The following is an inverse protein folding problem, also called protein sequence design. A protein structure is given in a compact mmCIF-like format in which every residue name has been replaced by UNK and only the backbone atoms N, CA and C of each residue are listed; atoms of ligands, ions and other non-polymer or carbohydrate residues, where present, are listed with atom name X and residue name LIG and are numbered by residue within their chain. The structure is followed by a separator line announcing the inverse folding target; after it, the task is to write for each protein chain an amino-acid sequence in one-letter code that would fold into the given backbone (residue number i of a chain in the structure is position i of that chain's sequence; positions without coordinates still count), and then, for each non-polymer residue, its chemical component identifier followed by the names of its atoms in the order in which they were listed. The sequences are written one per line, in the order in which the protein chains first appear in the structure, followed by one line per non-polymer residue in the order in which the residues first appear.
data_IF_233912477120
#
_entry.id   IF_233912477120
#
_cell.length_a   1.000
_cell.length_b   1.000
_cell.length_c   1.000
_cell.angle_alpha   90.00
_cell.angle_beta   90.00
_cell.angle_gamma   90.00
#
_symmetry.space_group_name_H-M   'P 1'
#
loop_
_entity.id
_entity.type
_entity.pdbx_description
1 polymer ?
#
# COMPACT_ATOMS: atom_id res chain seq x y z
N UNK A 1 14.92 -8.14 10.30
CA UNK A 1 13.52 -7.98 9.29
C UNK A 1 12.87 -8.85 8.54
N UNK A 2 11.89 -9.32 8.05
CA UNK A 2 11.46 -10.20 7.59
C UNK A 2 10.34 -9.88 6.11
N UNK A 3 11.04 -9.92 5.17
CA UNK A 3 10.19 -9.90 3.80
C UNK A 3 10.82 -10.11 2.48
N UNK A 4 10.39 -10.74 1.81
CA UNK A 4 10.25 -11.35 0.73
C UNK A 4 10.44 -10.38 -0.53
N UNK A 5 11.75 -9.65 -0.23
CA UNK A 5 12.78 -8.93 -0.81
C UNK A 5 14.05 -9.45 -2.43
N UNK A 6 14.23 -10.36 -2.73
CA UNK A 6 14.93 -11.39 -3.93
C UNK A 6 14.00 -12.46 -4.56
N UNK A 7 13.46 -11.96 -5.86
CA UNK A 7 12.90 -12.57 -6.46
C UNK A 7 13.52 -13.99 -7.15
N UNK A 8 15.03 -14.42 -6.45
CA UNK A 8 15.53 -15.58 -7.02
C UNK A 8 15.40 -16.68 -5.69
N UNK A 9 15.01 -16.03 -4.49
CA UNK A 9 15.01 -17.06 -3.37
C UNK A 9 13.61 -17.11 -3.15
N UNK A 10 12.64 -18.11 -2.94
CA UNK A 10 11.74 -18.59 -2.60
C UNK A 10 11.14 -18.08 -0.78
N UNK A 11 10.25 -17.80 -0.77
CA UNK A 11 9.32 -17.40 0.18
C UNK A 11 10.33 -16.03 0.78
N UNK A 12 10.42 -15.92 2.36
CA UNK A 12 10.76 -14.38 2.72
C UNK A 12 12.46 -14.34 3.08
N UNK A 13 13.10 -13.93 3.14
CA UNK A 13 14.48 -13.41 3.66
C UNK A 13 14.27 -12.71 5.12
N UNK A 14 15.38 -13.42 5.89
CA UNK A 14 15.38 -12.43 7.17
C UNK A 14 16.88 -12.03 7.19
N UNK A 15 16.75 -10.66 8.12
CA UNK A 15 18.01 -9.96 8.17
C UNK A 15 18.05 -8.79 9.31
N UNK A 16 19.32 -8.56 9.83
CA UNK A 16 19.81 -7.33 10.44
C UNK A 16 20.43 -6.62 9.80
N UNK A 17 19.69 -4.85 10.38
CA UNK A 17 20.58 -4.01 9.88
C UNK A 17 22.26 -4.29 9.34
N UNK A 18 22.82 -3.88 8.12
CA UNK A 18 24.30 -4.12 8.02
C UNK A 18 24.95 -5.04 7.88
N UNK A 19 23.99 -6.38 8.11
CA UNK A 19 24.43 -7.68 7.83
C UNK A 19 23.89 -8.47 6.46
N UNK A 20 24.67 -9.76 6.63
CA UNK A 20 23.64 -10.39 5.61
C UNK A 20 22.63 -10.90 5.73
N UNK A 21 21.94 -11.01 4.66
CA UNK A 21 20.45 -11.42 3.89
C UNK A 21 20.48 -12.98 4.17
N UNK A 22 19.69 -13.53 4.90
CA UNK A 22 18.98 -15.08 4.62
C UNK A 22 18.66 -15.31 3.69
N UNK A 23 17.99 -16.69 3.53
CA UNK A 23 16.57 -17.30 2.61
C UNK A 23 16.14 -17.79 4.00
N UNK A 24 15.08 -18.01 3.91
CA UNK A 24 13.93 -18.67 4.76
C UNK A 24 14.26 -19.71 5.71
N UNK A 25 15.21 -20.61 4.81
CA UNK A 25 16.06 -21.64 5.38
C UNK A 25 17.08 -21.75 5.92
N UNK A 26 17.34 -20.41 6.03
CA UNK A 26 18.99 -19.68 6.74
C UNK A 26 20.19 -20.01 5.75
N UNK A 27 20.02 -20.45 4.34
CA UNK A 27 21.32 -20.13 3.73
C UNK A 27 21.50 -18.41 3.40
N UNK A 28 23.02 -18.30 3.58
CA UNK A 28 23.53 -17.30 3.51
C UNK A 28 23.21 -17.05 2.27
N UNK A 29 22.36 -15.90 1.55
CA UNK A 29 22.43 -15.07 0.26
C UNK A 29 23.79 -14.37 -0.04
N UNK A 30 24.22 -14.01 0.42
CA UNK A 30 25.73 -13.36 -0.29
C UNK A 30 25.71 -12.03 -0.20
N UNK A 31 24.75 -11.68 0.20
CA UNK A 31 24.51 -9.79 -0.06
C UNK A 31 24.10 -9.29 0.78
N UNK A 32 24.20 -7.97 1.58
CA UNK A 32 23.98 -6.99 2.42
C UNK A 32 22.40 -6.55 1.99
N UNK A 33 21.90 -5.89 3.18
CA UNK A 33 21.18 -4.70 2.93
C UNK A 33 21.19 -3.80 4.10
N UNK A 34 21.16 -2.16 3.33
CA UNK A 34 21.19 -1.27 3.90
C UNK A 34 20.13 -0.95 4.83
N UNK A 35 19.07 -1.74 5.05
CA UNK A 35 17.80 -1.22 5.45
C UNK A 35 17.32 -2.13 6.67
N UNK A 36 16.58 -2.08 7.29
CA UNK A 36 15.71 -3.18 8.10
C UNK A 36 14.91 -2.28 8.67
N UNK A 37 14.53 -0.88 8.11
CA UNK A 37 13.56 0.18 9.01
C UNK A 37 11.87 -0.49 8.34
N UNK A 38 11.28 -0.60 6.94
CA UNK A 38 10.14 -0.57 6.86
C UNK A 38 10.43 -1.34 5.20
N UNK A 39 9.51 -2.16 5.13
CA UNK A 39 8.93 -2.66 4.02
C UNK A 39 7.60 -2.56 2.86
N UNK A 40 7.97 -2.01 1.67
CA UNK A 40 6.58 -1.52 1.22
C UNK A 40 6.21 -2.44 -0.46
N UNK A 41 5.05 -2.49 -0.64
CA UNK A 41 4.99 -2.85 -2.36
C UNK A 41 4.40 -1.74 -3.31
N UNK A 42 5.66 -1.56 -3.31
CA UNK A 42 5.49 -0.07 -4.40
C UNK A 42 5.74 -0.23 -5.67
N UNK A 43 6.90 -0.90 -6.32
CA UNK A 43 6.99 -1.07 -7.83
C UNK A 43 6.24 -2.27 -8.58
N UNK A 44 4.82 -2.67 -8.03
CA UNK A 44 3.97 -3.55 -8.28
C UNK A 44 4.53 -5.13 -8.89
N UNK A 45 5.91 -5.09 -8.33
CA UNK A 45 6.38 -6.62 -8.34
C UNK A 45 6.28 -7.07 -7.03
N UNK A 46 5.86 -8.66 -6.82
CA UNK A 46 5.33 -9.27 -5.59
C UNK A 46 6.74 -8.86 -4.81
N UNK A 47 8.22 -8.72 -4.99
CA UNK A 47 9.05 -8.50 -3.84
C UNK A 47 8.83 -7.02 -3.19
N UNK A 48 9.15 -7.17 -1.75
CA UNK A 48 8.73 -6.03 -0.97
C UNK A 48 10.03 -5.38 -1.64
N UNK A 49 10.14 -3.74 -1.42
CA UNK A 49 10.84 -2.70 -1.44
C UNK A 49 11.49 -2.36 -0.16
N UNK A 50 12.59 -2.15 0.13
CA UNK A 50 12.71 -1.39 1.60
C UNK A 50 12.81 0.39 1.47
N UNK A 51 12.43 1.03 2.28
CA UNK A 51 11.61 2.41 2.72
C UNK A 51 12.68 2.54 3.57
N UNK A 52 13.80 3.33 3.64
CA UNK A 52 14.82 3.84 4.65
C UNK A 52 14.62 5.64 4.82
N UNK A 53 14.20 6.24 5.22
CA UNK A 53 14.06 7.89 5.46
C UNK A 53 13.02 8.16 4.01
N UNK A 54 14.31 9.21 3.19
CA UNK A 54 13.89 9.60 2.28
C UNK A 54 13.80 8.78 1.05
N UNK A 55 13.83 6.98 0.91
CA UNK A 55 14.12 6.39 -0.26
C UNK A 55 13.87 5.15 -0.46
N UNK A 56 13.32 5.05 -1.45
CA UNK A 56 12.58 3.28 -1.81
C UNK A 56 13.68 2.36 -2.90
N UNK A 57 14.02 1.27 -2.01
CA UNK A 57 15.13 0.59 -3.15
C UNK A 57 14.32 -0.64 -3.20
N UNK A 58 14.29 -1.14 -3.97
CA UNK A 58 13.92 -2.69 -4.76
C UNK A 58 15.73 -3.14 -4.81
N UNK A 59 14.88 -4.87 -5.56
CA UNK A 59 15.91 -5.71 -5.75
C UNK A 59 17.44 -5.36 -6.60
N UNK A 60 16.24 -4.42 -7.53
CA UNK A 60 16.98 -3.85 -8.61
C UNK A 60 17.93 -2.30 -8.42
N UNK A 61 17.75 -2.16 -7.13
CA UNK A 61 17.87 -0.88 -6.75
C UNK A 61 17.26 0.44 -6.36
N UNK A 62 18.05 1.79 -6.56
CA UNK A 62 16.61 2.59 -5.91
C UNK A 62 15.64 3.12 -7.15
N UNK A 63 14.49 2.30 -6.18
CA UNK A 63 12.63 2.48 -6.99
C UNK A 63 12.56 3.91 -7.35
N UNK A 64 12.62 4.83 -5.89
CA UNK A 64 12.33 6.13 -5.49
C UNK A 64 12.77 6.97 -4.30
N UNK A 65 12.97 8.30 -5.05
CA UNK A 65 13.47 9.36 -4.01
C UNK A 65 12.81 10.65 -3.85
N UNK A 66 12.49 10.07 -2.59
CA UNK A 66 11.20 11.19 -1.72
C UNK A 66 11.72 12.73 -1.45
N UNK A 67 13.28 12.67 -1.00
CA UNK A 67 13.36 13.81 -1.32
C UNK A 67 13.53 15.21 -1.98
N UNK A 68 13.85 14.88 -3.33
CA UNK A 68 13.36 15.80 -4.51
C UNK A 68 12.15 16.24 -4.86
N UNK A 69 11.36 16.39 -3.70
CA UNK A 69 9.63 16.47 -3.92
C UNK A 69 9.46 17.56 -2.15
N UNK A 70 10.94 18.35 -1.69
CA UNK A 70 10.67 18.63 -0.43
C UNK A 70 9.51 18.17 0.79
N UNK A 71 10.21 16.93 0.69
CA UNK A 71 9.30 16.91 1.57
C UNK A 71 10.07 16.86 3.67
N UNK A 72 9.15 16.90 4.79
CA UNK A 72 9.69 16.74 6.33
C UNK A 72 9.21 15.25 5.92
N UNK A 73 9.77 15.06 7.56
CA UNK A 73 9.90 13.53 8.17
C UNK A 73 9.07 14.02 9.81
N UNK A 74 8.44 12.69 9.85
CA UNK A 74 8.01 12.46 11.27
C UNK A 74 8.67 12.48 12.60
N UNK A 75 10.09 11.77 12.10
CA UNK A 75 11.18 11.81 13.12
C UNK A 75 12.58 12.22 12.59
N UNK A 76 13.57 12.62 13.17
CA UNK A 76 14.82 13.35 13.11
C UNK A 76 15.82 11.88 12.50
N UNK A 77 15.68 10.63 13.56
CA UNK A 77 16.64 9.88 13.21
C UNK A 77 16.44 8.97 12.35
N UNK A 78 15.31 8.57 12.34
CA UNK A 78 14.80 7.82 10.93
C UNK A 78 14.08 7.77 10.31
N UNK A 79 13.52 9.06 9.60
CA UNK A 79 13.04 9.93 8.89
C UNK A 79 11.55 9.20 8.26
N UNK A 80 10.84 9.06 9.17
CA UNK A 80 9.55 8.11 8.54
C UNK A 80 8.76 8.91 8.06
N UNK A 81 8.28 8.30 7.30
CA UNK A 81 6.63 8.94 6.84
C UNK A 81 6.00 9.55 7.60
N UNK A 82 4.90 9.95 7.18
CA UNK A 82 3.88 10.33 7.51
C UNK A 82 2.66 9.16 8.07
N UNK A 83 2.91 8.47 7.14
CA UNK A 83 1.99 7.07 6.72
C UNK A 83 2.38 6.54 5.72
N UNK A 84 2.24 5.18 5.85
CA UNK A 84 2.42 4.66 4.39
C UNK A 84 1.95 3.03 4.17
N UNK A 85 0.96 2.75 3.42
CA UNK A 85 -0.17 1.98 3.37
C UNK A 85 -0.98 1.75 1.88
N UNK A 86 -1.40 0.68 1.65
CA UNK A 86 -2.36 0.49 0.95
C UNK A 86 -3.88 1.56 0.65
N UNK A 87 -3.71 2.78 0.37
CA UNK A 87 -4.44 3.93 0.66
C UNK A 87 -5.64 3.52 -0.42
N UNK A 88 -5.19 3.47 -1.76
CA UNK A 88 -6.08 3.86 -2.74
C UNK A 88 -6.42 2.99 -3.00
N UNK A 89 -6.56 1.23 -2.66
CA UNK A 89 -7.05 0.29 -2.99
C UNK A 89 -6.85 -0.75 -3.61
N UNK A 90 -5.30 -0.35 -4.30
CA UNK A 90 -4.87 -1.52 -5.25
C UNK A 90 -3.77 -2.23 -4.85
N UNK A 91 -4.00 -3.10 -3.88
CA UNK A 91 -2.94 -3.54 -3.19
C UNK A 91 -1.69 -2.57 -3.09
N UNK A 92 -0.95 -1.76 -3.86
CA UNK A 92 -0.04 -1.11 -3.51
C UNK A 92 0.08 0.42 -2.53
N UNK A 93 0.96 0.52 -2.13
CA UNK A 93 1.22 0.56 -0.91
C UNK A 93 1.54 2.51 -1.50
N UNK A 94 1.05 3.70 -1.10
CA UNK A 94 1.22 4.82 -0.77
C UNK A 94 2.24 5.41 0.01
N UNK A 95 3.35 6.36 -0.10
CA UNK A 95 3.69 6.57 1.12
C UNK A 95 2.89 8.70 1.56
N UNK A 96 2.64 9.06 2.53
CA UNK A 96 1.79 9.92 2.77
C UNK A 96 3.71 10.58 3.59
N UNK A 97 3.60 11.72 2.89
CA UNK A 97 4.95 12.91 3.92
C UNK A 97 4.54 13.99 3.61
N UNK A 98 4.79 14.42 5.28
CA UNK A 98 4.87 16.35 5.23
C UNK A 98 5.39 17.27 4.41
N UNK A 99 4.68 17.82 4.02
CA UNK A 99 5.52 19.30 3.03
C UNK A 99 6.62 20.06 3.94
N UNK A 100 7.54 19.73 3.53
CA UNK A 100 9.28 20.75 3.69
C UNK A 100 8.47 22.12 3.77
N UNK A 101 7.96 22.48 2.52
CA UNK A 101 7.86 24.18 2.61
C UNK A 101 6.47 24.82 2.95
N UNK A 102 5.52 23.72 3.33
CA UNK A 102 4.22 24.33 3.72
C UNK A 102 3.54 23.43 4.73
N UNK A 103 3.52 23.62 5.52
CA UNK A 103 3.59 22.90 7.34
C UNK A 103 2.11 22.26 7.04
N UNK A 104 0.92 22.92 6.45
CA UNK A 104 -0.02 22.88 6.43
C UNK A 104 -0.70 21.70 5.27
N UNK A 105 0.41 21.17 4.15
CA UNK A 105 0.52 20.53 3.29
C UNK A 105 0.81 18.97 3.11
N UNK A 106 0.04 18.02 2.93
CA UNK A 106 0.85 17.12 2.87
C UNK A 106 0.93 16.35 1.12
N UNK A 107 1.91 15.49 1.31
CA UNK A 107 2.22 15.00 -0.11
C UNK A 107 1.96 13.36 -0.14
N UNK A 108 1.52 13.37 -1.29
CA UNK A 108 0.87 11.37 -1.12
C UNK A 108 1.45 10.77 -2.23
N UNK A 109 2.77 9.93 -2.46
CA UNK A 109 3.32 9.24 -3.61
C UNK A 109 2.49 7.92 -3.90
N UNK A 110 1.89 7.91 -4.76
CA UNK A 110 1.93 6.77 -5.43
C UNK A 110 2.39 5.98 -6.67
N UNK A 111 2.37 5.22 -6.95
CA UNK A 111 3.99 4.38 -7.86
C UNK A 111 2.34 4.54 -8.91
N UNK A 112 3.69 4.73 -10.16
CA UNK A 112 2.57 4.68 -11.67
C UNK A 112 3.70 3.09 -12.49
N UNK A 113 4.17 2.25 -11.67
CA UNK A 113 4.74 1.07 -12.34
C UNK A 113 3.55 0.62 -12.62
N UNK A 114 3.37 0.18 -14.16
CA UNK A 114 2.34 -1.00 -14.19
C UNK A 114 2.37 -2.40 -13.68
N UNK A 115 1.37 -3.15 -13.57
CA UNK A 115 1.41 -4.48 -12.72
C UNK A 115 0.33 -5.13 -13.18
N UNK A 116 0.47 -6.44 -13.60
CA UNK A 116 -0.70 -7.22 -13.96
C UNK A 116 -0.92 -7.97 -12.95
N UNK A 117 -0.53 -7.84 -11.42
CA UNK A 117 -1.45 -8.51 -10.55
C UNK A 117 -2.59 -7.71 -9.62
N UNK A 118 -3.33 -8.33 -9.38
CA UNK A 118 -4.97 -8.12 -8.49
C UNK A 118 -4.85 -8.83 -7.35
N UNK A 119 -4.65 -7.79 -6.38
CA UNK A 119 -4.97 -8.79 -4.93
C UNK A 119 -6.34 -7.91 -4.09
N UNK A 120 -6.67 -8.45 -3.05
CA UNK A 120 -7.56 -7.94 -2.13
C UNK A 120 -6.91 -6.10 -1.93
N UNK A 121 -8.11 -5.54 -1.20
CA UNK A 121 -7.14 -4.28 -0.88
C UNK A 121 -6.71 -4.60 0.64
N UNK A 122 -5.43 -4.15 0.69
CA UNK A 122 -4.94 -4.68 1.75
C UNK A 122 -5.38 -4.31 3.26
N UNK A 123 -5.89 -3.32 3.41
CA UNK A 123 -6.80 -3.14 4.78
C UNK A 123 -7.70 -3.92 5.19
N UNK A 124 -8.22 -4.63 3.97
CA UNK A 124 -9.50 -5.67 4.69
C UNK A 124 -8.45 -6.56 5.20
N UNK A 125 -7.05 -6.88 5.11
CA UNK A 125 -6.82 -7.61 6.29
C UNK A 125 -6.72 -6.89 7.83
N UNK A 126 -7.09 -7.33 8.51
CA UNK A 126 -7.28 -6.88 10.06
C UNK A 126 -6.22 -7.08 10.66
N UNK A 127 -4.78 -7.53 10.61
CA UNK A 127 -3.42 -7.63 11.04
C UNK A 127 -2.60 -6.14 10.59
N UNK A 128 -3.14 -5.85 8.80
CA UNK A 128 -2.27 -4.96 8.16
C UNK A 128 -2.85 -3.83 8.53
N UNK A 129 -4.42 -4.11 8.36
CA UNK A 129 -5.35 -2.57 8.93
C UNK A 129 -4.61 -2.07 10.41
N UNK A 130 -4.68 -3.00 11.81
CA UNK A 130 -4.12 -2.60 13.26
C UNK A 130 -3.14 -1.90 12.71
N UNK A 131 -1.93 -2.90 12.19
CA UNK A 131 -0.59 -1.88 11.91
C UNK A 131 -0.46 -0.78 10.94
N UNK A 132 -1.25 -0.29 10.62
CA UNK A 132 -1.38 0.97 9.63
C UNK A 132 -1.82 2.05 10.51
N UNK A 133 -3.09 1.81 11.31
CA UNK A 133 -3.63 2.84 12.14
C UNK A 133 -2.59 2.71 13.28
N UNK A 134 -1.76 2.37 13.87
CA UNK A 134 -1.16 2.02 15.03
C UNK A 134 0.11 2.68 14.37
N UNK A 135 0.72 2.75 13.28
CA UNK A 135 2.25 4.00 12.88
C UNK A 135 1.74 5.23 13.74
N UNK A 136 3.08 5.70 13.90
CA UNK A 136 3.71 7.08 14.70
C UNK A 136 2.75 6.80 16.17
N UNK A 137 2.47 5.60 16.44
CA UNK A 137 2.12 4.95 17.69
C UNK A 137 3.53 4.76 18.37
N UNK A 138 4.28 5.27 19.32
CA UNK A 138 5.38 5.00 19.54
C UNK A 138 6.76 5.07 18.34
N UNK A 139 7.17 3.65 18.77
CA UNK A 139 7.99 3.56 17.12
C UNK A 139 7.18 2.79 16.30
N UNK A 140 7.23 3.07 15.03
CA UNK A 140 6.89 2.89 13.70
C UNK A 140 7.02 1.15 13.42
N UNK A 141 6.06 0.91 13.69
CA UNK A 141 6.12 -0.67 12.98
C UNK A 141 5.90 -0.62 11.40
N UNK A 142 6.84 -1.56 10.41
CA UNK A 142 6.36 -2.10 9.08
C UNK A 142 5.03 -2.50 8.84
N UNK A 143 4.43 -2.38 8.09
CA UNK A 143 3.25 -2.67 7.90
C UNK A 143 3.33 -4.48 7.58
N UNK A 144 2.77 -5.61 8.24
CA UNK A 144 2.77 -6.78 7.55
C UNK A 144 0.93 -7.26 7.33
N UNK A 145 1.10 -8.19 6.37
CA UNK A 145 0.05 -8.80 6.33
C UNK A 145 -0.40 -10.06 7.50
N UNK A 146 -1.41 -10.77 7.14
CA UNK A 146 -1.81 -11.45 8.02
C UNK A 146 -1.77 -13.12 7.63
N UNK A 147 -1.12 -12.57 5.94
CA UNK A 147 -1.27 -13.85 5.07
C UNK A 147 0.40 -13.82 3.92
N UNK A 148 1.01 -14.46 3.61
CA UNK A 148 1.87 -14.42 2.53
C UNK A 148 1.57 -13.90 1.42
N UNK A 149 2.19 -13.00 1.21
CA UNK A 149 2.24 -12.11 -0.35
C UNK A 149 3.39 -12.08 -0.71
N UNK A 150 4.21 -12.59 -2.53
CA UNK A 150 5.44 -12.93 -2.76
C UNK A 150 5.89 -13.35 -3.98
N UNK A 151 6.69 -13.61 -4.21
CA UNK A 151 7.11 -13.80 -5.39
C UNK A 151 7.14 -15.48 -6.21
N UNK A 152 7.13 -16.27 -4.72
CA UNK A 152 6.61 -17.57 -5.30
C UNK A 152 4.83 -17.94 -5.18
N UNK A 153 4.10 -17.11 -5.13
CA UNK A 153 2.80 -17.54 -5.16
C UNK A 153 2.52 -18.11 -6.90
N UNK A 154 2.20 -19.03 -6.88
CA UNK A 154 1.60 -19.13 -8.65
C UNK A 154 0.71 -18.80 -9.32
N UNK A 155 -0.68 -17.90 -8.33
CA UNK A 155 -1.65 -17.08 -9.31
C UNK A 155 -1.71 -16.07 -8.25
N UNK A 156 -2.42 -15.07 -8.74
CA UNK A 156 -2.87 -13.90 -8.04
C UNK A 156 -4.18 -14.39 -7.21
N UNK A 157 -4.67 -15.72 -7.40
CA UNK A 157 -5.82 -16.79 -6.73
C UNK A 157 -5.57 -17.11 -5.64
N UNK A 158 -4.08 -17.98 -5.55
CA UNK A 158 -3.51 -18.61 -4.16
C UNK A 158 -3.52 -16.79 -3.00
N UNK A 159 -3.07 -15.68 -3.56
CA UNK A 159 -3.10 -14.52 -2.83
C UNK A 159 -4.82 -14.18 -2.15
N UNK A 160 -5.74 -14.33 -3.07
CA UNK A 160 -7.12 -14.07 -2.58
C UNK A 160 -7.69 -15.27 -1.62
N UNK A 161 -7.39 -16.44 -2.04
CA UNK A 161 -7.20 -17.59 -0.83
C UNK A 161 -6.66 -17.33 0.56
N UNK A 162 -5.52 -17.06 0.35
CA UNK A 162 -4.23 -16.90 1.78
C UNK A 162 -5.10 -15.44 2.65
N UNK A 163 -5.70 -14.48 1.54
CA UNK A 163 -6.29 -13.70 2.36
C UNK A 163 -7.69 -13.97 3.24
N UNK A 164 -8.73 -14.66 2.36
CA UNK A 164 -9.85 -15.18 2.85
C UNK A 164 -9.55 -16.10 4.36
N UNK A 165 -8.36 -17.29 3.95
CA UNK A 165 -7.92 -17.77 5.10
C UNK A 165 -7.43 -17.16 6.17
N UNK A 166 -7.04 -16.03 6.12
CA UNK A 166 -6.55 -15.22 7.36
C UNK A 166 -7.28 -14.42 7.89
N UNK A 167 -8.65 -13.80 7.65
CA UNK A 167 -9.93 -13.55 8.02
C UNK A 167 -10.68 -14.35 8.37
N UNK A 168 -10.71 -15.64 8.18
CA UNK A 168 -11.43 -16.85 8.84
C UNK A 168 -10.81 -16.79 9.75
N UNK A 169 -9.57 -17.13 10.15
CA UNK A 169 -8.53 -17.15 11.17
C UNK A 169 -9.33 -16.14 12.40
N UNK A 170 -9.01 -14.79 12.03
CA UNK A 170 -9.32 -13.97 12.73
C UNK A 170 -10.56 -13.81 13.63
N UNK A 171 -11.75 -14.26 12.94
CA UNK A 171 -12.90 -14.42 12.70
C UNK A 171 -13.53 -15.34 14.39
N UNK A 172 -12.55 -16.53 13.70
CA UNK A 172 -12.91 -18.06 14.88
C UNK A 172 -11.65 -17.42 15.90
N UNK A 173 -10.50 -16.80 15.91
CA UNK A 173 -10.22 -16.29 16.96
C UNK A 173 -10.62 -15.42 18.34
N UNK A 174 -11.30 -14.58 17.63
CA UNK A 174 -11.89 -13.25 18.15
C UNK A 174 -13.56 -13.14 18.13
N UNK A 175 -14.47 -14.19 17.86
CA UNK A 175 -15.54 -13.89 17.81
C UNK A 175 -16.02 -12.50 17.23
N UNK A 176 -15.05 -11.91 16.41
CA UNK A 176 -15.15 -10.54 16.01
C UNK A 176 -15.64 -10.53 14.52
N UNK A 177 -17.08 -10.58 14.31
CA UNK A 177 -17.84 -10.32 12.61
C UNK A 177 -17.30 -9.08 12.12
N UNK A 178 -16.44 -9.85 10.78
CA UNK A 178 -15.90 -8.57 10.03
C UNK A 178 -17.25 -6.97 9.60
N UNK A 179 -17.10 -6.20 10.08
CA UNK A 179 -18.29 -5.32 9.94
C UNK A 179 -18.13 -5.04 7.84
N UNK A 180 -19.04 -6.07 7.95
CA UNK A 180 -19.40 -6.12 6.46
C UNK A 180 -19.86 -4.30 6.08
N UNK A 181 -18.73 -3.86 5.80
CA UNK A 181 -19.11 -2.05 5.26
C UNK A 181 -19.35 -2.85 3.57
N UNK A 182 -20.79 -3.58 3.62
CA UNK A 182 -21.15 -3.21 2.21
C UNK A 182 -21.31 -1.83 1.37
N UNK A 183 -20.36 -1.93 0.85
CA UNK A 183 -20.34 -0.55 0.18
C UNK A 183 -21.34 -0.46 -0.37
N UNK A 184 -22.11 0.74 -0.04
CA UNK A 184 -23.63 0.89 -0.03
C UNK A 184 -23.92 1.38 -1.45
N UNK A 185 -22.97 1.32 -2.55
CA UNK A 185 -23.05 1.66 -3.69
C UNK A 185 -23.88 0.57 -4.45
N UNK A 186 -25.14 0.28 -4.21
CA UNK A 186 -26.53 0.10 -4.68
C UNK A 186 -26.73 1.34 -4.51
N UNK A 187 -25.93 2.24 -5.17
CA UNK A 187 -27.06 3.69 -6.14
C UNK A 187 -26.92 3.39 -7.36
N UNK A 188 -28.21 2.56 -7.79
CA UNK A 188 -28.39 2.90 -9.38
C UNK A 188 -28.53 4.26 -9.39
N UNK A 189 -27.47 4.68 -10.05
CA UNK A 189 -27.33 6.17 -10.15
C UNK A 189 -28.15 6.96 -10.12
N UNK A 190 -29.11 7.54 -9.54
CA UNK A 190 -29.57 8.66 -9.36
C UNK A 190 -29.93 9.25 -10.71
N UNK A 191 -31.14 8.67 -11.57
CA UNK A 191 -31.29 9.45 -13.16
C UNK A 191 -30.99 10.75 -12.53
N UNK A 192 -29.62 11.57 -13.11
CA UNK A 192 -29.64 13.04 -12.98
C UNK A 192 -28.12 13.70 -13.75
N UNK A 193 -28.14 14.39 -13.87
CA UNK A 193 -26.90 15.27 -14.59
C UNK A 193 -26.11 15.65 -13.47
N UNK A 194 -24.85 15.67 -13.17
CA UNK A 194 -23.91 15.86 -12.05
C UNK A 194 -22.81 16.93 -12.99
N UNK A 195 -22.39 17.82 -11.73
CA UNK A 195 -21.04 18.71 -12.53
C UNK A 195 -19.62 17.63 -11.74
N UNK A 196 -18.70 18.25 -12.33
CA UNK A 196 -17.46 17.51 -12.06
C UNK A 196 -17.11 17.04 -10.94
N UNK A 197 -17.66 18.12 -9.88
CA UNK A 197 -17.52 18.24 -8.35
C UNK A 197 -18.61 17.10 -7.89
N UNK A 198 -19.48 15.85 -8.71
CA UNK A 198 -20.54 15.01 -8.28
C UNK A 198 -21.66 15.82 -7.93
N UNK A 199 -22.04 17.01 -7.96
CA UNK A 199 -23.05 17.99 -7.58
C UNK A 199 -24.19 17.97 -8.70
N UNK A 200 -25.39 17.18 -8.32
CA UNK A 200 -26.77 16.98 -9.05
C UNK A 200 -27.15 18.86 -9.55
N UNK A 201 -27.21 18.46 -10.97
CA UNK A 201 -27.31 19.75 -11.55
C UNK A 201 -28.74 20.05 -12.30
N UNK A 202 -29.80 20.87 -12.04
CA UNK A 202 -31.39 20.75 -12.72
C UNK A 202 -31.04 21.28 -13.99
N UNK A 203 -30.38 21.99 -14.24
CA UNK A 203 -30.24 22.93 -15.59
C UNK A 203 -28.52 23.43 -15.90
N UNK A 204 -28.43 22.01 -16.63
CA UNK A 204 -26.82 21.85 -16.90
C UNK A 204 -26.80 23.18 -18.17
N UNK A 205 -26.06 24.25 -18.28
CA UNK A 205 -25.47 25.08 -19.38
C UNK A 205 -23.95 24.73 -19.65
N UNK A 206 -23.71 24.70 -21.19
CA UNK A 206 -22.78 24.80 -21.16
C UNK A 206 -21.46 24.12 -20.25
N UNK A 207 -20.47 23.51 -20.93
CA UNK A 207 -19.64 22.83 -20.09
C UNK A 207 -19.93 21.00 -20.20
N UNK A 208 -18.86 20.22 -19.26
CA UNK A 208 -18.53 19.07 -19.02
C UNK A 208 -19.48 18.45 -18.05
N UNK A 209 -20.73 17.42 -18.18
CA UNK A 209 -21.13 16.75 -16.93
C UNK A 209 -21.34 15.33 -16.78
N UNK A 210 -21.66 14.92 -15.93
CA UNK A 210 -21.81 13.48 -16.13
C UNK A 210 -23.47 13.19 -16.49
N UNK A 211 -24.07 12.34 -16.98
CA UNK A 211 -25.13 11.19 -16.82
C UNK A 211 -25.23 10.06 -17.07
N UNK A 212 -25.86 9.58 -15.96
CA UNK A 212 -26.00 7.92 -15.92
C UNK A 212 -24.39 7.43 -15.99
N UNK A 213 -23.61 7.74 -15.38
CA UNK A 213 -22.13 7.21 -15.21
C UNK A 213 -21.42 7.78 -16.60
N UNK A 214 -21.52 8.38 -17.98
CA UNK A 214 -21.05 8.95 -19.06
C UNK A 214 -21.02 10.55 -19.06
N UNK A 215 -19.83 10.43 -19.31
CA UNK A 215 -19.43 12.17 -19.47
C UNK A 215 -20.15 12.50 -21.10
N UNK A 216 -20.66 13.16 -20.48
CA UNK A 216 -21.40 14.27 -21.80
C UNK A 216 -21.25 16.01 -21.69
N UNK A 217 -20.85 16.27 -22.88
CA UNK A 217 -20.57 18.00 -23.36
C UNK A 217 -21.98 18.33 -23.32
N UNK A 218 -22.27 19.37 -22.59
CA UNK A 218 -23.41 20.28 -22.80
C UNK A 218 -23.36 21.69 -23.77
N UNK A 219 -23.51 21.97 -24.70
CA UNK A 219 -23.43 23.26 -25.73
C UNK A 219 -23.88 24.20 -24.69
#
# INVERSE_FOLDING_TARGET
MVADIDPKSPGCEFWMYGNRVYSQDGTDLGYNTGSCNMGIWFDGTLTRQLIDGDKVDGSLGRTFTLYRYDISYNTGSKKNPGWYGDFLGDWREEIIMPSADKLTDIKIFSTWYPTTHKFPWLMTDHTYYMQCIHQQVGYNQPNNLGYYLGTDLKSDAEGWEAAASADEAIRQATGIEPVVVQPSYSRTPEAGIYNMMGQKVSNPRGGIFIKNGKKVIIK
#
